data_IF_241599794391
#
_entry.id   IF_241599794391
#
_cell.length_a   1.000
_cell.length_b   1.000
_cell.length_c   1.000
_cell.angle_alpha   90.00
_cell.angle_beta   90.00
_cell.angle_gamma   90.00
#
_symmetry.space_group_name_H-M   'P 1'
#
loop_
_entity.id
_entity.type
_entity.pdbx_description
1 polymer ?
#
# COMPACT_ATOMS: atom_id res chain seq x y z
N UNK A 1 -19.51 12.91 -11.19
CA UNK A 1 -18.66 12.93 -11.90
C UNK A 1 -17.72 11.75 -11.69
N UNK A 2 -16.83 10.33 -12.26
CA UNK A 2 -16.13 9.85 -11.99
C UNK A 2 -14.46 10.64 -11.81
N UNK A 3 -13.92 10.57 -10.63
CA UNK A 3 -12.73 10.46 -10.28
C UNK A 3 -11.40 10.09 -11.12
N UNK A 4 -11.72 8.37 -11.58
CA UNK A 4 -10.64 8.11 -12.44
C UNK A 4 -11.09 7.09 -13.33
N UNK A 5 -10.58 6.36 -14.48
CA UNK A 5 -10.80 5.68 -14.85
C UNK A 5 -9.43 4.43 -15.02
N UNK A 6 -9.94 3.00 -16.19
CA UNK A 6 -9.13 2.27 -16.56
C UNK A 6 -8.54 3.21 -17.69
N UNK A 7 -7.07 3.02 -18.02
CA UNK A 7 -6.23 3.60 -19.14
C UNK A 7 -6.77 2.06 -20.35
N UNK A 8 -7.04 0.74 -19.67
CA UNK A 8 -6.92 -0.37 -20.47
C UNK A 8 -5.40 -1.10 -20.19
N UNK A 9 -4.75 -0.75 -19.88
CA UNK A 9 -3.54 -1.58 -19.58
C UNK A 9 -3.92 -2.79 -18.48
N UNK A 10 -3.15 -3.86 -18.86
CA UNK A 10 -3.52 -4.87 -17.94
C UNK A 10 -2.30 -5.22 -17.28
N UNK A 11 -2.41 -6.27 -16.02
CA UNK A 11 -0.72 -7.10 -15.85
C UNK A 11 -1.42 -8.40 -14.51
N UNK A 12 -0.64 -9.28 -15.16
CA UNK A 12 -1.22 -10.48 -14.03
C UNK A 12 -0.08 -10.46 -12.80
N UNK A 13 -0.43 -10.39 -11.85
CA UNK A 13 0.80 -10.63 -10.62
C UNK A 13 0.15 -11.63 -9.65
N UNK A 14 0.89 -13.01 -9.12
CA UNK A 14 -0.15 -13.48 -8.60
C UNK A 14 -1.55 -14.09 -8.53
N UNK A 15 -1.78 -14.77 -10.36
CA UNK A 15 -2.97 -14.89 -10.68
C UNK A 15 -3.92 -13.42 -10.30
N UNK A 16 -3.99 -12.39 -10.36
CA UNK A 16 -4.84 -11.23 -9.94
C UNK A 16 -4.41 -10.28 -11.16
N UNK A 17 -5.99 -9.87 -11.78
CA UNK A 17 -5.10 -9.16 -12.97
C UNK A 17 -5.20 -7.40 -12.25
N UNK A 18 -4.97 -7.16 -12.87
CA UNK A 18 -4.84 -5.39 -12.00
C UNK A 18 -4.66 -4.73 -13.23
N UNK A 19 -5.36 -3.53 -13.50
CA UNK A 19 -5.73 -2.68 -14.05
C UNK A 19 -4.96 -0.94 -13.86
N UNK A 20 -4.00 -0.47 -15.25
CA UNK A 20 -3.65 0.84 -14.20
C UNK A 20 -4.87 2.10 -14.60
N UNK A 21 -4.98 2.74 -13.39
CA UNK A 21 -6.30 3.93 -13.57
C UNK A 21 -5.10 5.16 -14.15
N UNK A 22 -6.48 6.01 -14.62
CA UNK A 22 -5.96 7.51 -14.97
C UNK A 22 -7.05 8.46 -14.73
N UNK A 23 -6.32 9.80 -13.48
CA UNK A 23 -7.20 10.49 -13.31
C UNK A 23 -8.32 11.50 -14.11
N UNK A 24 -9.17 11.49 -14.47
CA UNK A 24 -10.72 12.29 -15.10
C UNK A 24 -10.62 13.87 -14.84
N UNK A 25 -10.16 14.13 -13.49
CA UNK A 25 -10.41 15.47 -12.91
C UNK A 25 -9.70 15.44 -11.72
N UNK A 26 -9.26 16.63 -11.60
CA UNK A 26 -8.26 17.56 -10.70
C UNK A 26 -8.77 17.18 -9.18
N UNK A 27 -8.13 16.79 -8.75
CA UNK A 27 -8.22 16.67 -6.57
C UNK A 27 -7.33 16.37 -5.73
N UNK A 28 -7.20 16.26 -4.45
CA UNK A 28 -6.54 16.38 -3.63
C UNK A 28 -6.08 18.25 -3.30
N UNK A 29 -5.35 18.52 -1.83
CA UNK A 29 -4.77 19.47 -1.30
C UNK A 29 -3.63 20.27 -1.59
N UNK A 30 -4.26 21.47 -2.75
CA UNK A 30 -3.21 22.20 -3.26
C UNK A 30 -2.06 22.98 -2.05
N UNK A 31 -2.56 22.65 -0.80
CA UNK A 31 -1.78 23.56 0.48
C UNK A 31 -0.53 22.57 0.58
N UNK A 32 -0.99 21.36 0.56
CA UNK A 32 0.20 20.34 1.21
C UNK A 32 1.18 20.02 -0.44
N UNK A 33 0.69 20.34 -1.64
CA UNK A 33 1.02 19.79 -2.96
C UNK A 33 1.05 18.34 -3.43
N UNK A 34 -0.10 17.91 -2.98
CA UNK A 34 -0.62 16.55 -3.00
C UNK A 34 -1.70 16.93 -3.98
N UNK A 35 -1.78 17.15 -5.75
CA UNK A 35 -2.41 17.83 -6.30
C UNK A 35 -2.62 16.30 -7.14
N UNK A 36 -3.45 15.41 -7.57
CA UNK A 36 -3.66 14.86 -8.66
C UNK A 36 -4.65 15.76 -10.06
N UNK A 37 -3.52 16.01 -11.05
CA UNK A 37 -3.66 16.53 -11.99
C UNK A 37 -5.17 15.32 -12.87
N UNK A 38 -5.85 15.64 -14.24
CA UNK A 38 -6.31 15.16 -15.19
C UNK A 38 -5.62 15.01 -15.97
N UNK A 39 -5.88 13.73 -16.59
CA UNK A 39 -4.68 12.77 -17.46
C UNK A 39 -3.25 12.30 -16.87
N UNK A 40 -3.10 12.53 -14.95
CA UNK A 40 -2.17 12.03 -14.24
C UNK A 40 -2.34 10.49 -13.97
N UNK A 41 -1.86 9.51 -14.93
CA UNK A 41 -0.99 7.90 -14.36
C UNK A 41 -1.10 7.47 -13.32
N UNK A 42 -2.47 6.86 -12.97
CA UNK A 42 -1.82 5.87 -11.48
C UNK A 42 -1.18 5.01 -11.24
N UNK A 43 -0.90 4.45 -9.89
CA UNK A 43 -0.81 3.01 -10.10
C UNK A 43 -2.04 2.03 -10.25
N UNK A 44 -2.09 0.58 -9.51
CA UNK A 44 -2.98 -0.81 -10.25
C UNK A 44 -3.49 -1.09 -9.19
N UNK A 45 -4.96 -1.51 -9.76
CA UNK A 45 -6.30 -1.86 -9.15
C UNK A 45 -6.54 -3.14 -9.79
N UNK A 46 -7.23 -3.64 -8.54
CA UNK A 46 -7.77 -4.86 -9.62
C UNK A 46 -9.45 -4.78 -9.73
N UNK A 47 -9.75 -4.12 -9.13
CA UNK A 47 -11.28 -3.26 -9.66
C UNK A 47 -11.51 -2.32 -8.88
N UNK A 48 -12.74 -1.30 -9.41
CA UNK A 48 -13.28 0.01 -8.58
C UNK A 48 -13.48 0.13 -7.79
N UNK A 49 -13.88 -1.18 -6.72
CA UNK A 49 -13.83 -1.08 -5.02
C UNK A 49 -12.68 -1.44 -4.44
N UNK A 50 -11.60 -1.21 -5.22
CA UNK A 50 -10.07 -1.06 -4.42
C UNK A 50 -9.80 0.15 -3.82
N UNK A 51 -10.63 1.23 -5.13
CA UNK A 51 -10.14 2.77 -5.00
C UNK A 51 -11.43 3.54 -4.66
N UNK A 52 -11.30 4.40 -3.95
CA UNK A 52 -12.58 5.65 -3.88
C UNK A 52 -13.04 6.17 -4.86
N UNK A 53 -14.11 6.04 -5.58
CA UNK A 53 -14.12 7.77 -6.46
C UNK A 53 -14.74 9.12 -5.65
N UNK A 54 -14.88 8.89 -4.52
CA UNK A 54 -14.85 10.18 -3.75
C UNK A 54 -13.56 10.01 -3.07
N UNK A 55 -13.74 11.42 -2.58
CA UNK A 55 -11.96 12.06 -1.28
C UNK A 55 -10.98 11.94 -2.60
N UNK A 56 -9.86 12.47 -1.64
CA UNK A 56 -8.19 12.50 -2.18
C UNK A 56 -8.11 11.45 -2.53
N UNK A 57 -8.10 10.06 -2.02
CA UNK A 57 -7.57 8.66 -1.84
C UNK A 57 -7.35 8.61 -3.26
N UNK A 58 -5.77 8.08 -3.54
CA UNK A 58 -5.01 8.15 -4.71
C UNK A 58 -4.67 6.88 -4.82
N UNK A 59 -3.92 5.91 -5.85
CA UNK A 59 -3.00 4.94 -5.78
C UNK A 59 -2.10 5.27 -7.31
N UNK A 60 -0.81 5.13 -7.03
CA UNK A 60 0.51 5.88 -7.33
C UNK A 60 1.35 5.22 -7.98
N UNK A 61 2.34 5.44 -9.00
CA UNK A 61 3.40 4.12 -9.23
C UNK A 61 3.18 3.10 -9.71
N UNK A 62 4.19 2.38 -9.00
CA UNK A 62 4.10 1.60 -9.16
C UNK A 62 2.93 0.53 -8.04
N UNK A 63 2.55 1.43 -7.24
CA UNK A 63 1.72 0.76 -6.12
C UNK A 63 0.42 -0.17 -7.06
N UNK A 64 0.51 -1.00 -5.86
CA UNK A 64 -0.70 -2.41 -6.42
C UNK A 64 -1.52 -2.49 -5.15
N UNK A 65 -2.95 -2.34 -5.38
CA UNK A 65 -4.37 -2.72 -4.58
C UNK A 65 -4.78 -3.33 -4.90
N UNK A 66 -5.31 -4.96 -4.54
CA UNK A 66 -5.86 -6.10 -4.60
C UNK A 66 -6.98 -6.54 -3.66
N UNK A 67 -7.79 -7.78 -4.29
CA UNK A 67 -8.29 -8.39 -3.21
C UNK A 67 -9.67 -7.39 -2.54
N UNK A 68 -9.99 -7.70 -1.38
CA UNK A 68 -11.03 -7.08 -0.45
C UNK A 68 -10.33 -5.39 -0.30
N UNK A 69 -9.15 -5.35 -0.36
CA UNK A 69 -8.53 -3.76 -0.02
C UNK A 69 -9.37 -2.26 -0.24
N UNK A 70 -9.50 -1.86 0.34
CA UNK A 70 -10.56 -0.18 0.28
C UNK A 70 -9.56 0.38 0.52
N UNK A 71 -8.92 1.22 -0.70
CA UNK A 71 -8.25 2.65 -0.29
C UNK A 71 -9.72 4.03 -0.52
N UNK A 72 -9.63 5.07 0.33
CA UNK A 72 -10.17 5.66 0.84
C UNK A 72 -9.99 6.72 1.61
N UNK A 73 -10.71 7.89 1.57
CA UNK A 73 -10.46 9.13 2.14
C UNK A 73 -9.53 10.08 2.02
N UNK A 74 -8.66 10.21 2.22
CA UNK A 74 -6.99 11.37 1.94
C UNK A 74 -5.79 9.78 2.21
N UNK A 75 -6.33 8.48 2.03
CA UNK A 75 -4.85 7.52 1.37
C UNK A 75 -3.84 8.31 0.17
N UNK A 76 -3.28 8.15 0.54
CA UNK A 76 -2.05 8.19 -0.76
C UNK A 76 -1.17 6.78 -0.82
N UNK A 77 -1.56 6.08 -1.68
CA UNK A 77 -0.80 4.74 -1.68
C UNK A 77 0.20 4.43 -2.88
N UNK A 78 1.32 4.81 -2.45
CA UNK A 78 2.44 5.05 -3.54
C UNK A 78 3.60 3.88 -3.87
N UNK A 79 4.78 4.41 -4.79
CA UNK A 79 5.86 3.90 -4.65
C UNK A 79 5.79 2.53 -5.44
N UNK A 80 5.99 1.42 -4.43
CA UNK A 80 6.24 0.32 -4.52
C UNK A 80 5.00 -1.01 -3.75
N UNK A 81 4.52 0.17 -2.86
CA UNK A 81 3.32 -0.02 -1.92
C UNK A 81 2.18 -1.64 -2.69
N UNK A 82 2.68 -2.55 -2.20
CA UNK A 82 1.53 -3.76 -1.92
C UNK A 82 0.34 -3.97 -1.09
N UNK A 83 -0.88 -3.16 -1.05
CA UNK A 83 -1.53 -2.91 -0.21
C UNK A 83 -2.86 -4.91 -0.98
N UNK A 84 -3.55 -5.32 0.00
CA UNK A 84 -4.42 -6.48 -0.38
C UNK A 84 -4.80 -7.18 0.82
N UNK A 85 -5.73 -7.85 0.13
CA UNK A 85 -6.78 -8.58 1.13
C UNK A 85 -7.81 -7.59 2.40
N UNK A 86 -7.78 -7.72 3.30
CA UNK A 86 -9.03 -7.08 4.14
C UNK A 86 -8.54 -5.48 4.48
N UNK A 87 -7.55 -5.41 3.74
CA UNK A 87 -7.24 -3.71 3.59
C UNK A 87 -8.52 -2.88 3.94
N UNK A 88 -7.99 -1.75 5.12
CA UNK A 88 -8.82 -0.37 5.15
C UNK A 88 -7.95 0.89 5.27
N UNK A 89 -7.88 1.71 4.10
CA UNK A 89 -6.91 2.38 3.95
C UNK A 89 -7.32 3.79 3.62
N UNK A 90 -7.14 4.62 4.45
CA UNK A 90 -8.38 5.93 4.73
C UNK A 90 -7.76 7.22 5.24
N UNK A 91 -6.55 6.92 5.46
CA UNK A 91 -5.44 7.97 5.92
C UNK A 91 -4.16 7.53 5.34
N UNK A 92 -3.33 8.51 5.10
CA UNK A 92 -1.64 8.34 4.35
C UNK A 92 -1.23 7.87 5.57
N UNK A 93 -1.20 7.88 7.10
CA UNK A 93 -0.72 7.40 7.88
C UNK A 93 -0.92 5.88 7.71
N UNK A 94 -1.79 5.16 7.24
CA UNK A 94 -2.52 4.18 7.08
C UNK A 94 -1.42 2.79 6.32
N UNK A 95 -0.60 3.79 5.35
CA UNK A 95 0.41 3.03 4.56
C UNK A 95 2.02 3.21 4.94
N UNK A 96 2.64 2.37 5.23
CA UNK A 96 4.16 2.47 5.59
C UNK A 96 5.22 1.48 4.41
N UNK A 97 5.61 1.92 3.96
CA UNK A 97 6.68 1.48 2.46
C UNK A 97 8.14 1.50 3.27
N UNK A 98 8.67 0.57 3.68
CA UNK A 98 10.17 0.43 3.81
C UNK A 98 11.28 -0.24 2.72
N UNK A 99 12.57 0.24 2.28
CA UNK A 99 12.68 -0.26 1.28
C UNK A 99 13.93 0.78 0.70
N UNK A 100 14.87 -0.44 0.49
CA UNK A 100 15.52 -1.54 -0.05
C UNK A 100 16.16 -1.80 1.52
N UNK A 101 15.46 -3.01 2.05
CA UNK A 101 15.83 -3.55 3.18
C UNK A 101 16.03 -5.20 3.43
N UNK A 102 16.32 -5.93 4.07
CA UNK A 102 16.62 -7.05 4.97
C UNK A 102 17.73 -7.74 3.56
N UNK A 103 17.73 -9.39 3.75
CA UNK A 103 18.95 -9.50 2.91
C UNK A 103 18.82 -9.86 1.49
N UNK A 104 17.38 -9.23 1.16
CA UNK A 104 17.37 -9.14 -0.57
C UNK A 104 17.07 -7.76 -0.86
N UNK A 105 17.74 -6.69 -0.22
CA UNK A 105 17.47 -5.24 -0.64
C UNK A 105 15.98 -5.09 -0.94
N UNK A 106 14.99 -4.87 -0.46
CA UNK A 106 13.75 -5.51 -0.97
C UNK A 106 12.78 -4.09 -0.52
N UNK A 107 11.72 -4.21 -0.64
CA UNK A 107 10.58 -3.40 0.10
C UNK A 107 9.69 -4.54 0.94
N UNK A 108 9.25 -3.62 2.17
CA UNK A 108 8.30 -4.04 2.80
C UNK A 108 6.88 -3.15 2.74
N UNK A 109 5.92 -3.43 2.78
CA UNK A 109 4.89 -2.93 3.10
C UNK A 109 3.81 -3.10 4.00
N UNK A 110 3.78 -2.35 4.93
CA UNK A 110 2.95 -2.23 6.22
C UNK A 110 1.60 -1.56 6.29
N UNK A 111 0.58 -1.82 6.07
CA UNK A 111 -0.64 -1.33 6.17
C UNK A 111 -1.74 -2.03 7.13
N UNK A 112 -2.80 -1.34 6.92
CA UNK A 112 -4.32 -0.95 7.80
C UNK A 112 -4.74 -2.18 7.45
N UNK A 113 -5.27 -3.07 8.11
CA UNK A 113 -6.46 -4.19 8.10
C UNK A 113 -7.64 -3.82 9.14
N UNK A 114 -8.75 -4.37 8.88
CA UNK A 114 -9.51 -4.73 10.17
C UNK A 114 -9.11 -5.37 11.04
N UNK A 115 -7.93 -6.09 10.91
CA UNK A 115 -7.90 -6.97 12.20
C UNK A 115 -5.91 -6.41 12.88
N UNK A 116 -5.98 -4.96 12.17
CA UNK A 116 -4.50 -3.93 12.58
C UNK A 116 -3.70 -3.56 11.55
N UNK A 117 -2.36 -4.42 11.84
CA UNK A 117 -1.53 -4.14 10.80
C UNK A 117 -1.11 -5.33 9.87
N UNK A 118 -1.45 -5.91 8.50
CA UNK A 118 -1.11 -6.39 7.72
C UNK A 118 0.61 -6.40 7.12
N UNK A 119 1.04 -6.91 6.46
CA UNK A 119 2.44 -6.92 6.09
C UNK A 119 2.40 -7.68 4.71
N UNK A 120 3.22 -7.05 4.06
CA UNK A 120 4.05 -7.39 2.32
C UNK A 120 5.05 -7.67 2.22
N UNK A 121 5.67 -8.10 2.23
CA UNK A 121 7.63 -8.65 2.07
C UNK A 121 7.98 -9.79 1.39
N UNK A 122 8.08 -9.65 0.69
CA UNK A 122 8.35 -10.84 -0.60
C UNK A 122 7.59 -11.54 -0.80
N UNK A 123 7.86 -13.32 -0.35
CA UNK A 123 7.14 -13.89 -0.20
C UNK A 123 5.92 -13.96 0.83
N UNK A 124 6.21 -13.21 1.99
CA UNK A 124 5.43 -13.14 3.14
C UNK A 124 3.94 -12.20 3.43
N UNK A 125 2.96 -12.82 3.39
CA UNK A 125 1.89 -12.36 3.88
C UNK A 125 1.30 -12.85 4.77
N UNK A 126 0.55 -11.35 5.95
CA UNK A 126 0.26 -11.77 7.05
C UNK A 126 0.21 -10.33 7.79
N UNK A 127 -0.18 -10.80 9.31
CA UNK A 127 -0.45 -9.86 10.01
C UNK A 127 1.23 -9.57 10.42
N UNK A 128 1.36 -8.34 11.64
CA UNK A 128 2.57 -7.84 11.84
C UNK A 128 3.15 -9.19 13.04
N UNK A 129 2.63 -9.80 13.27
CA UNK A 129 3.01 -10.59 14.77
C UNK A 129 3.35 -11.88 14.08
N UNK A 130 2.99 -13.00 12.91
CA UNK A 130 3.45 -13.30 11.91
C UNK A 130 4.67 -13.37 11.53
N UNK A 131 4.35 -11.94 11.14
CA UNK A 131 5.99 -11.12 10.32
C UNK A 131 6.66 -11.31 11.27
N UNK A 132 6.63 -10.59 12.73
CA UNK A 132 8.00 -10.64 13.60
C UNK A 132 8.21 -12.13 14.15
N UNK A 133 7.16 -13.28 14.03
CA UNK A 133 7.62 -14.46 14.24
C UNK A 133 8.52 -15.31 13.22
N UNK A 134 8.17 -14.87 11.56
CA UNK A 134 9.16 -15.10 10.33
C UNK A 134 10.01 -14.20 10.56
N UNK A 135 10.45 -13.36 11.19
CA UNK A 135 11.65 -12.39 11.17
C UNK A 135 12.55 -13.30 11.53
N UNK A 136 11.89 -13.58 13.19
CA UNK A 136 12.79 -13.89 14.59
C UNK A 136 13.27 -15.63 13.80
N UNK A 137 12.44 -16.60 13.31
CA UNK A 137 12.90 -17.56 12.75
C UNK A 137 13.83 -17.68 11.63
N UNK A 138 13.53 -17.02 10.80
CA UNK A 138 14.37 -17.00 9.42
C UNK A 138 15.80 -16.28 9.94
N UNK A 139 16.33 -14.79 10.48
CA UNK A 139 16.85 -14.48 10.86
C UNK A 139 17.59 -13.71 12.16
N UNK A 140 17.35 -14.51 13.28
CA UNK A 140 17.37 -14.59 14.59
C UNK A 140 18.23 -12.86 14.76
N UNK A 141 18.74 -12.66 15.40
CA UNK A 141 19.71 -11.88 16.30
C UNK A 141 20.48 -10.79 15.08
N UNK A 142 20.35 -11.48 13.98
CA UNK A 142 20.82 -10.64 12.81
C UNK A 142 20.90 -9.27 12.60
N UNK A 143 21.52 -8.39 11.85
CA UNK A 143 21.07 -6.90 11.49
C UNK A 143 20.25 -6.67 10.35
N UNK A 144 19.60 -8.18 9.27
CA UNK A 144 18.79 -7.82 8.77
C UNK A 144 17.30 -7.69 9.86
N UNK A 145 17.57 -8.71 10.48
CA UNK A 145 16.47 -9.29 11.26
C UNK A 145 16.16 -7.99 12.79
N UNK A 146 17.13 -7.32 13.24
CA UNK A 146 17.08 -6.21 13.39
C UNK A 146 16.26 -5.10 12.69
N UNK A 147 16.63 -4.95 11.81
CA UNK A 147 16.05 -4.10 10.26
C UNK A 147 14.68 -4.24 10.64
N UNK A 148 14.02 -5.49 9.93
CA UNK A 148 12.88 -5.46 9.89
C UNK A 148 12.69 -5.46 11.25
N UNK A 149 12.40 -5.85 12.75
CA UNK A 149 11.80 -5.23 14.05
C UNK A 149 12.07 -3.97 13.70
N UNK A 150 13.06 -2.91 13.79
CA UNK A 150 12.51 -1.37 13.35
C UNK A 150 11.58 -0.93 12.76
N UNK A 151 11.47 -1.70 11.21
CA UNK A 151 10.87 -1.05 10.54
C UNK A 151 9.50 -1.55 11.31
N UNK A 152 9.04 -2.65 11.77
CA UNK A 152 7.60 -3.22 12.67
C UNK A 152 7.53 -2.10 13.64
N UNK A 153 8.23 -1.82 14.37
CA UNK A 153 8.05 -0.43 15.40
C UNK A 153 7.54 0.28 14.70
N UNK A 154 8.57 0.90 14.31
CA UNK A 154 8.30 2.24 12.89
C UNK A 154 6.87 2.07 12.75
N UNK A 155 6.24 0.92 12.24
CA UNK A 155 4.61 0.65 11.35
C UNK A 155 3.70 0.71 12.78
N UNK A 156 4.35 0.10 13.96
CA UNK A 156 2.91 0.20 14.87
C UNK A 156 3.25 1.65 15.28
N UNK A 157 3.89 2.69 15.27
CA UNK A 157 3.80 4.35 16.08
C UNK A 157 3.09 5.27 14.86
N UNK A 158 3.06 4.67 13.79
CA UNK A 158 2.49 5.35 12.89
C UNK A 158 1.37 4.90 12.33
N UNK A 159 0.73 3.47 12.09
CA UNK A 159 -0.18 3.39 11.09
C UNK A 159 -1.67 2.73 12.85
N UNK A 160 -0.85 2.59 13.97
CA UNK A 160 -2.01 2.80 15.25
C UNK A 160 -2.04 3.76 16.27
N UNK A 161 -1.17 4.80 15.96
CA UNK A 161 -0.96 6.26 16.73
C UNK A 161 -2.59 6.95 16.55
N UNK A 162 -3.34 7.33 17.11
CA UNK A 162 -4.77 8.22 17.07
C UNK A 162 -3.68 9.50 16.33
#
# INVERSE_FOLDING_TARGET
MSKYKFTGKTKSVFDIDLHQIVAVVDFGDVRTGDVVRTGDVGGWIENENNLSQSGDAWVSGKAQVSGDAWVSGNAQVSGKAQVSGDAWVSDTRHVLVIGPVGSRFDFTTFFKSTHGISVRCGCFRGDIKDFLNSVKNTHGSSRHGEVYRLAAELAKLQILSE
#
